data_IF_054136392806
#
_entry.id   IF_054136392806
#
_cell.length_a   1.000
_cell.length_b   1.000
_cell.length_c   1.000
_cell.angle_alpha   90.00
_cell.angle_beta   90.00
_cell.angle_gamma   90.00
#
_symmetry.space_group_name_H-M   'P 1'
#
loop_
_entity.id
_entity.type
_entity.pdbx_description
1 polymer ?
#
# COMPACT_ATOMS: atom_id res chain seq x y z
N UNK A 1 21.90 -18.81 19.78
CA UNK A 1 20.50 -18.53 19.75
C UNK A 1 20.51 -17.28 18.98
N UNK A 2 21.61 -16.78 17.76
CA UNK A 2 21.11 -15.36 17.22
C UNK A 2 20.19 -14.97 15.95
N UNK A 3 19.80 -13.45 15.69
CA UNK A 3 19.09 -13.69 14.58
C UNK A 3 19.57 -12.12 13.85
N UNK A 4 19.49 -11.91 12.84
CA UNK A 4 19.50 -10.56 12.19
C UNK A 4 18.47 -10.26 11.67
N UNK A 5 17.74 -8.83 12.04
CA UNK A 5 16.65 -8.22 11.47
C UNK A 5 16.83 -6.90 10.63
N UNK A 6 16.38 -7.44 9.18
CA UNK A 6 16.94 -6.28 8.01
C UNK A 6 15.47 -5.57 7.39
N UNK A 7 15.56 -4.90 7.67
CA UNK A 7 14.87 -3.58 7.55
C UNK A 7 14.29 -3.22 6.31
N UNK A 8 13.42 -3.50 5.66
CA UNK A 8 12.79 -3.20 4.03
C UNK A 8 11.64 -1.88 3.83
N UNK A 9 11.94 -0.69 3.59
CA UNK A 9 11.31 0.45 3.57
C UNK A 9 10.21 0.51 2.72
N UNK A 10 9.31 0.65 2.55
CA UNK A 10 8.14 0.70 1.46
C UNK A 10 8.50 2.09 0.48
N UNK A 11 8.83 2.15 -0.59
CA UNK A 11 9.34 2.75 -1.52
C UNK A 11 7.55 3.52 -1.47
N UNK A 12 6.81 3.58 -0.94
CA UNK A 12 5.51 3.82 -1.38
C UNK A 12 4.26 4.12 -0.49
N UNK A 13 5.29 3.85 0.81
CA UNK A 13 4.49 4.13 1.99
C UNK A 13 5.33 4.13 3.19
N UNK A 14 5.49 5.22 3.31
CA UNK A 14 6.94 5.64 4.81
C UNK A 14 6.68 5.23 5.81
N UNK A 15 4.98 4.44 6.08
CA UNK A 15 4.20 3.97 7.35
C UNK A 15 4.26 2.54 7.19
N UNK A 16 4.77 1.74 6.19
CA UNK A 16 5.00 0.60 6.13
C UNK A 16 6.33 -0.05 5.98
N UNK A 17 7.19 -0.92 7.06
CA UNK A 17 8.07 -1.44 7.19
C UNK A 17 8.03 -2.65 7.23
N UNK A 18 8.71 -3.58 5.49
CA UNK A 18 9.07 -4.96 5.73
C UNK A 18 10.40 -5.40 6.68
N UNK A 19 10.16 -6.66 7.08
CA UNK A 19 11.31 -6.80 7.67
C UNK A 19 11.71 -8.34 7.70
N UNK A 20 12.76 -8.42 7.40
CA UNK A 20 13.74 -10.23 6.70
C UNK A 20 14.11 -10.40 7.86
N UNK A 21 13.50 -11.43 8.55
CA UNK A 21 14.15 -12.26 9.70
C UNK A 21 15.10 -13.31 9.71
N UNK A 22 16.41 -13.11 9.85
CA UNK A 22 17.07 -14.16 9.38
C UNK A 22 17.68 -15.00 10.97
N UNK A 23 16.96 -16.04 11.35
CA UNK A 23 17.63 -16.58 12.64
C UNK A 23 18.74 -18.13 12.58
N UNK A 24 19.67 -18.34 13.30
CA UNK A 24 20.06 -19.62 13.72
C UNK A 24 20.60 -19.82 14.66
N UNK A 25 20.68 -20.96 14.78
CA UNK A 25 21.22 -21.63 15.91
C UNK A 25 22.82 -21.74 16.62
N UNK A 26 23.70 -21.13 15.36
CA UNK A 26 25.14 -21.29 15.89
C UNK A 26 25.82 -19.76 15.84
N UNK A 27 26.39 -19.54 16.11
CA UNK A 27 26.89 -17.97 16.52
C UNK A 27 28.21 -17.56 15.47
N UNK A 28 28.62 -18.60 15.28
CA UNK A 28 29.99 -18.70 14.18
C UNK A 28 29.77 -18.39 12.84
N UNK A 29 28.23 -18.82 12.47
CA UNK A 29 27.68 -18.38 11.28
C UNK A 29 27.23 -16.90 10.79
N UNK A 30 27.11 -15.99 12.52
CA UNK A 30 27.12 -15.00 11.93
C UNK A 30 28.04 -14.05 11.13
N UNK A 31 29.71 -14.34 11.34
CA UNK A 31 30.27 -13.24 10.54
C UNK A 31 30.32 -13.77 9.00
N UNK A 32 30.10 -14.79 8.39
CA UNK A 32 29.18 -15.19 7.18
C UNK A 32 28.15 -14.32 6.62
N UNK A 33 27.27 -14.38 7.43
CA UNK A 33 26.20 -13.47 7.23
C UNK A 33 26.69 -12.00 7.28
N UNK A 34 27.39 -11.51 7.86
CA UNK A 34 27.66 -10.39 8.09
C UNK A 34 28.08 -9.54 6.47
N UNK A 35 29.25 -10.69 6.45
CA UNK A 35 29.76 -10.32 4.77
C UNK A 35 28.45 -10.38 3.56
N UNK A 36 27.17 -10.95 3.58
CA UNK A 36 26.46 -11.43 2.97
C UNK A 36 25.21 -10.22 3.14
N UNK A 37 25.25 -9.34 4.02
CA UNK A 37 24.54 -8.31 4.41
C UNK A 37 23.78 -7.60 2.97
N UNK A 38 24.62 -7.00 2.49
CA UNK A 38 24.43 -6.22 1.49
C UNK A 38 23.24 -7.11 0.61
N UNK A 39 23.67 -8.42 0.33
CA UNK A 39 22.82 -9.72 -0.44
C UNK A 39 21.51 -9.32 -0.08
N UNK A 40 21.05 -9.76 1.41
CA UNK A 40 20.02 -10.03 2.59
C UNK A 40 19.45 -8.73 2.08
N UNK A 41 19.85 -7.55 2.01
CA UNK A 41 19.49 -5.88 2.45
C UNK A 41 18.47 -6.18 0.67
N UNK A 42 19.20 -6.08 -0.31
CA UNK A 42 18.50 -6.62 -2.03
C UNK A 42 17.46 -7.60 -2.25
N UNK A 43 17.31 -8.99 -0.93
CA UNK A 43 16.31 -9.66 -0.98
C UNK A 43 15.20 -9.29 -0.29
N UNK A 44 15.66 -8.84 0.79
CA UNK A 44 14.40 -7.87 1.85
C UNK A 44 13.78 -6.93 1.07
N UNK A 45 14.08 -6.18 0.27
CA UNK A 45 13.77 -5.14 -0.44
C UNK A 45 12.96 -5.67 -2.10
N UNK A 46 13.46 -6.73 -2.36
CA UNK A 46 12.79 -7.42 -3.36
C UNK A 46 11.73 -7.78 -3.17
N UNK A 47 11.76 -8.83 -2.24
CA UNK A 47 10.42 -8.93 -1.42
C UNK A 47 9.67 -8.51 -0.82
N UNK A 48 9.81 -7.40 -0.25
CA UNK A 48 9.04 -6.35 -0.21
C UNK A 48 8.09 -5.89 -1.20
N UNK A 49 8.93 -5.72 -2.05
CA UNK A 49 8.31 -5.08 -3.43
C UNK A 49 7.72 -5.97 -4.47
N UNK A 50 7.93 -6.88 -4.15
CA UNK A 50 6.85 -8.17 -4.46
C UNK A 50 5.62 -8.80 -3.83
N UNK A 51 5.84 -8.50 -2.89
CA UNK A 51 4.42 -8.71 -1.79
C UNK A 51 3.64 -7.65 -2.14
N UNK A 52 4.08 -6.13 -2.06
CA UNK A 52 3.76 -5.13 -2.12
C UNK A 52 2.55 -4.92 -3.69
N UNK A 53 3.60 -5.48 -4.73
CA UNK A 53 2.72 -5.62 -5.83
C UNK A 53 1.88 -6.46 -6.10
N UNK A 54 1.65 -7.94 -5.51
CA UNK A 54 0.94 -8.70 -5.82
C UNK A 54 -0.27 -8.42 -4.77
N UNK A 55 -0.02 -8.00 -3.35
CA UNK A 55 -1.24 -7.10 -2.66
C UNK A 55 -1.62 -6.05 -3.54
N UNK A 56 -1.07 -5.33 -4.05
CA UNK A 56 -1.54 -3.90 -4.98
C UNK A 56 -2.48 -5.08 -6.14
N UNK A 57 -2.50 -5.71 -6.94
CA UNK A 57 -2.99 -6.71 -7.84
C UNK A 57 -4.13 -6.95 -7.43
N UNK A 58 -4.14 -8.14 -6.43
CA UNK A 58 -5.27 -8.59 -5.18
C UNK A 58 -6.24 -7.52 -5.21
N UNK A 59 -6.46 -6.05 -4.72
CA UNK A 59 -6.99 -5.47 -3.68
C UNK A 59 -7.60 -4.86 -5.24
N UNK A 60 -6.80 -4.39 -6.07
CA UNK A 60 -7.38 -3.66 -7.80
C UNK A 60 -8.63 -5.55 -7.77
N UNK A 61 -8.04 -6.15 -8.16
CA UNK A 61 -8.89 -7.61 -8.49
C UNK A 61 -10.27 -7.92 -7.73
N UNK A 62 -9.84 -7.65 -6.35
CA UNK A 62 -10.95 -8.37 -5.13
C UNK A 62 -12.13 -7.00 -4.82
N UNK A 63 -11.53 -5.81 -5.14
CA UNK A 63 -12.62 -4.73 -4.61
C UNK A 63 -13.10 -4.49 -6.40
N UNK A 64 -12.73 -4.85 -7.57
CA UNK A 64 -13.17 -4.27 -9.02
C UNK A 64 -12.74 -3.05 -8.78
N UNK A 65 -11.65 -2.57 -8.95
CA UNK A 65 -11.05 -1.10 -8.98
C UNK A 65 -11.28 -0.37 -10.53
N UNK A 66 -11.54 0.59 -10.46
CA UNK A 66 -11.73 1.10 -11.96
C UNK A 66 -10.78 2.57 -11.95
N UNK A 67 -10.37 2.79 -13.23
CA UNK A 67 -9.73 4.23 -13.04
C UNK A 67 -10.29 5.57 -12.57
N UNK A 68 -11.70 5.35 -12.88
CA UNK A 68 -12.47 6.23 -11.96
C UNK A 68 -12.74 6.27 -10.92
N UNK A 69 -12.38 5.30 -10.26
CA UNK A 69 -12.56 5.19 -9.03
C UNK A 69 -11.11 5.86 -8.17
N UNK A 70 -10.09 5.39 -8.71
CA UNK A 70 -9.14 5.74 -8.45
C UNK A 70 -8.31 6.92 -8.60
N UNK A 71 -9.22 7.90 -9.83
CA UNK A 71 -9.57 9.64 -10.28
C UNK A 71 -10.17 9.57 -8.90
N UNK A 72 -11.22 9.45 -8.53
CA UNK A 72 -12.08 9.96 -7.62
C UNK A 72 -11.13 9.74 -5.45
N UNK A 73 -10.40 8.55 -6.00
CA UNK A 73 -9.91 9.34 -5.03
C UNK A 73 -8.23 10.14 -4.95
N UNK A 74 -8.00 10.52 -6.24
CA UNK A 74 -6.88 11.01 -6.05
C UNK A 74 -6.95 12.41 -5.60
N UNK A 75 -8.94 12.57 -6.25
CA UNK A 75 -9.13 13.98 -5.59
C UNK A 75 -9.46 14.38 -4.26
N UNK A 76 -10.38 13.01 -3.73
CA UNK A 76 -10.22 13.38 -2.15
C UNK A 76 -8.76 13.10 -1.71
N UNK A 77 -7.41 12.60 -2.21
CA UNK A 77 -6.33 12.33 -1.73
C UNK A 77 -5.92 13.97 -1.45
N UNK A 78 -6.40 14.85 -2.51
CA UNK A 78 -6.29 16.39 -2.66
C UNK A 78 -6.90 17.49 -1.84
N UNK A 79 -8.00 16.76 -0.98
CA UNK A 79 -8.53 17.61 -0.23
C UNK A 79 -9.51 18.03 -1.08
N UNK A 80 -10.22 17.77 -2.02
CA UNK A 80 -11.26 18.05 -3.10
C UNK A 80 -12.61 17.66 -2.37
N UNK A 81 -13.68 18.61 -1.66
CA UNK A 81 -14.56 17.61 -0.80
C UNK A 81 -15.64 17.74 -2.27
N UNK A 82 -16.68 17.04 -2.02
CA UNK A 82 -18.17 16.12 -3.45
C UNK A 82 -18.25 17.35 -4.00
N UNK A 83 -18.27 18.97 -3.49
CA UNK A 83 -18.64 19.73 -4.39
C UNK A 83 -18.01 20.20 -5.88
N UNK A 84 -16.54 20.23 -5.20
CA UNK A 84 -15.50 20.51 -6.26
C UNK A 84 -15.19 19.53 -7.20
N UNK A 85 -15.32 17.52 -6.57
CA UNK A 85 -15.44 16.97 -7.13
C UNK A 85 -16.51 16.47 -8.50
N UNK A 86 -17.83 16.72 -7.88
CA UNK A 86 -18.83 16.70 -8.97
C UNK A 86 -18.67 18.15 -10.15
N UNK A 87 -18.16 18.98 -9.57
CA UNK A 87 -18.04 19.99 -10.47
C UNK A 87 -16.93 19.95 -12.01
N UNK A 88 -15.80 18.88 -11.18
CA UNK A 88 -14.78 18.78 -12.05
C UNK A 88 -15.17 17.62 -13.02
N UNK A 89 -16.20 16.64 -12.72
CA UNK A 89 -16.65 15.49 -13.25
C UNK A 89 -18.36 15.93 -13.89
N UNK A 90 -18.38 16.98 -14.00
CA UNK A 90 -20.03 16.94 -14.49
C UNK A 90 -21.06 16.31 -14.00
N UNK A 91 -21.23 16.58 -12.67
CA UNK A 91 -21.74 15.41 -11.71
C UNK A 91 -22.81 16.05 -10.95
N UNK A 92 -23.49 15.30 -9.91
CA UNK A 92 -23.86 16.10 -9.32
C UNK A 92 -23.28 15.73 -7.54
N UNK A 93 -22.90 16.74 -6.44
CA UNK A 93 -22.47 16.51 -5.54
C UNK A 93 -23.21 15.19 -4.80
N UNK A 94 -24.31 14.57 -4.43
CA UNK A 94 -24.84 13.64 -4.14
C UNK A 94 -24.60 12.08 -4.82
N UNK A 95 -24.54 12.36 -6.46
CA UNK A 95 -23.75 11.46 -6.69
C UNK A 95 -22.28 10.61 -6.56
N UNK A 96 -21.70 12.06 -6.60
CA UNK A 96 -19.95 11.49 -5.78
C UNK A 96 -19.82 10.99 -4.53
N UNK A 97 -21.16 11.57 -3.85
CA UNK A 97 -21.36 10.65 -2.42
C UNK A 97 -21.90 9.01 -2.60
N UNK A 98 -22.53 8.44 -3.05
CA UNK A 98 -22.77 7.65 -3.81
C UNK A 98 -21.88 6.50 -4.35
N UNK A 99 -21.22 7.21 -5.13
CA UNK A 99 -20.13 6.52 -5.86
C UNK A 99 -18.48 6.04 -4.78
N UNK A 100 -18.31 6.93 -3.74
CA UNK A 100 -17.54 7.14 -2.46
C UNK A 100 -18.23 5.58 -1.39
N UNK A 101 -19.30 5.89 -1.06
CA UNK A 101 -20.50 4.64 -0.23
C UNK A 101 -19.68 3.87 -0.81
N UNK A 102 -20.21 3.37 -2.50
CA UNK A 102 -19.65 1.86 -3.11
C UNK A 102 -18.49 1.72 -2.86
N UNK A 103 -18.07 2.31 -3.04
CA UNK A 103 -15.93 2.38 -2.66
C UNK A 103 -15.71 1.81 -1.96
N UNK A 104 -16.21 2.32 -1.06
CA UNK A 104 -15.68 2.07 1.01
C UNK A 104 -16.59 0.47 0.84
N UNK A 105 -17.34 0.34 0.68
CA UNK A 105 -18.15 -0.82 0.49
C UNK A 105 -17.16 -1.96 -0.12
N UNK A 106 -16.80 -2.03 -1.32
CA UNK A 106 -16.28 -2.90 -1.90
C UNK A 106 -14.59 -3.21 -1.00
N UNK A 107 -14.25 -1.30 -1.00
CA UNK A 107 -12.69 -1.46 -0.02
C UNK A 107 -12.94 -2.18 1.27
N UNK A 108 -13.85 -2.26 2.03
CA UNK A 108 -14.28 -2.96 3.23
C UNK A 108 -14.06 -1.75 4.52
N UNK A 109 -14.02 -0.77 4.12
CA UNK A 109 -13.28 0.57 4.89
C UNK A 109 -14.47 1.48 5.69
N UNK A 110 -14.77 2.09 6.44
CA UNK A 110 -15.52 3.32 7.01
C UNK A 110 -15.99 4.23 5.99
N UNK A 111 -15.11 4.52 5.91
CA UNK A 111 -14.67 6.04 5.40
C UNK A 111 -13.73 6.48 4.28
N UNK A 112 -14.45 7.43 3.59
CA UNK A 112 -13.35 8.03 1.97
C UNK A 112 -11.80 7.99 3.05
N UNK A 113 -11.51 8.87 3.84
CA UNK A 113 -10.44 8.61 4.05
C UNK A 113 -9.26 7.37 4.51
N UNK A 114 -10.31 6.09 4.96
CA UNK A 114 -9.43 5.02 5.16
C UNK A 114 -9.21 4.62 3.55
N UNK A 115 -10.21 4.87 2.87
CA UNK A 115 -10.21 4.28 1.12
C UNK A 115 -8.81 4.93 0.72
N UNK A 116 -8.86 6.56 0.75
CA UNK A 116 -7.89 7.04 0.39
C UNK A 116 -6.72 6.40 0.60
N UNK A 117 -6.60 6.58 2.22
CA UNK A 117 -5.47 5.58 2.89
C UNK A 117 -4.73 3.96 2.57
N UNK A 118 -5.98 3.23 2.36
CA UNK A 118 -5.46 2.04 1.94
C UNK A 118 -4.91 1.59 0.15
N UNK A 119 -5.80 3.53 -0.42
CA UNK A 119 -4.90 2.98 -2.01
C UNK A 119 -3.72 3.68 -1.83
N UNK A 120 -3.33 4.84 -1.28
CA UNK A 120 -1.82 4.83 -1.20
C UNK A 120 -1.18 4.03 -0.45
N UNK A 121 -1.35 3.10 0.53
CA UNK A 121 -0.82 2.09 1.27
C UNK A 121 -0.43 1.19 0.25
N UNK A 122 -0.78 1.02 -0.95
CA UNK A 122 -0.73 0.00 -2.43
C UNK A 122 -0.15 0.80 -3.27
N UNK A 123 0.33 1.64 -3.31
CA UNK A 123 0.35 2.44 -4.50
C UNK A 123 -0.42 2.74 -5.45
N UNK A 124 -1.89 2.74 -4.86
CA UNK A 124 -2.69 3.20 -6.50
C UNK A 124 -3.04 4.93 -6.69
N UNK A 125 -2.56 5.47 -5.75
CA UNK A 125 -3.01 7.41 -6.14
C UNK A 125 -1.69 7.78 -5.55
#
# INVERSE_FOLDING_TARGET
RAAWLIPAPSPQDSDVLGLLILAGQDEHRLDVTSQLLPLYRALALSLSDWFQRRGRDELVRRAHLTDRDLDLGRREALGHGSKRIASALHAEPKTIDCRFHRLNVRLSVANRRDAVRLCKRYGLL
#
